data_IF_212937090717
#
_entry.id   IF_212937090717
#
_cell.length_a   1.000
_cell.length_b   1.000
_cell.length_c   1.000
_cell.angle_alpha   90.00
_cell.angle_beta   90.00
_cell.angle_gamma   90.00
#
_symmetry.space_group_name_H-M   'P 1'
#
loop_
_entity.id
_entity.type
_entity.pdbx_description
1 polymer ?
#
# COMPACT_ATOMS: atom_id res chain seq x y z
N UNK A 1 15.79 -9.72 26.23
CA UNK A 1 14.65 -9.74 24.89
C UNK A 1 14.06 -10.56 25.04
N UNK A 2 12.74 -10.32 25.44
CA UNK A 2 11.88 -10.90 25.15
C UNK A 2 11.45 -11.37 23.95
N UNK A 3 11.55 -12.13 23.29
CA UNK A 3 11.96 -13.49 22.14
C UNK A 3 10.59 -12.91 21.09
N UNK A 4 10.53 -12.17 20.76
CA UNK A 4 9.50 -11.64 19.74
C UNK A 4 10.40 -10.95 18.19
N UNK A 5 9.60 -12.17 17.06
CA UNK A 5 10.66 -11.31 15.86
C UNK A 5 9.45 -10.27 15.58
N UNK A 6 10.51 -9.33 14.70
CA UNK A 6 10.21 -8.22 14.14
C UNK A 6 10.54 -8.24 12.73
N UNK A 7 9.39 -7.45 11.98
CA UNK A 7 9.84 -7.92 10.27
C UNK A 7 9.99 -6.42 10.06
N UNK A 8 11.02 -6.28 10.23
CA UNK A 8 12.11 -4.70 9.96
C UNK A 8 11.87 -4.22 8.46
N UNK A 9 11.51 -3.49 7.81
CA UNK A 9 11.70 -2.70 6.08
C UNK A 9 13.13 -3.01 5.98
N UNK A 10 13.22 -3.20 4.38
CA UNK A 10 14.58 -2.89 4.57
C UNK A 10 14.11 -2.12 3.11
N UNK A 11 15.73 -1.26 2.23
CA UNK A 11 16.02 -0.58 1.19
C UNK A 11 16.69 -1.18 0.38
N UNK A 12 16.15 -1.97 -0.87
CA UNK A 12 17.35 -2.35 -1.99
C UNK A 12 17.46 -1.45 -3.23
N UNK A 13 18.28 -1.55 -3.41
CA UNK A 13 18.65 -0.94 -4.97
C UNK A 13 19.11 -2.10 -5.34
N UNK A 14 18.54 -1.94 -7.14
CA UNK A 14 19.21 -2.59 -8.04
C UNK A 14 19.39 -1.87 -9.35
N UNK A 15 20.80 -2.37 -9.74
CA UNK A 15 21.50 -2.00 -10.71
C UNK A 15 21.52 -3.02 -11.77
N UNK A 16 21.16 -2.09 -12.97
CA UNK A 16 20.96 -3.38 -14.18
C UNK A 16 22.47 -3.29 -14.84
N UNK A 17 23.65 -4.35 -14.91
CA UNK A 17 24.39 -4.34 -15.27
C UNK A 17 24.27 -4.50 -17.31
N UNK A 18 23.26 -5.13 -17.52
CA UNK A 18 22.92 -4.84 -18.67
C UNK A 18 21.23 -4.96 -19.10
N UNK A 19 20.84 -5.50 -20.48
CA UNK A 19 19.23 -6.10 -20.29
C UNK A 19 18.67 -6.95 -20.06
N UNK A 20 19.92 -8.17 -19.81
CA UNK A 20 19.84 -9.14 -19.39
C UNK A 20 19.68 -9.79 -17.87
N UNK A 21 20.57 -9.13 -16.58
CA UNK A 21 20.84 -9.22 -15.80
C UNK A 21 21.13 -7.78 -14.10
N UNK A 22 20.63 -7.76 -13.12
CA UNK A 22 21.17 -7.14 -12.10
C UNK A 22 21.62 -7.06 -11.32
N UNK A 23 22.22 -6.50 -10.40
CA UNK A 23 22.90 -6.77 -9.22
C UNK A 23 22.13 -5.98 -7.96
N UNK A 24 22.18 -6.53 -6.85
CA UNK A 24 21.69 -6.03 -5.97
C UNK A 24 22.21 -5.79 -4.44
N UNK A 25 21.81 -4.35 -4.29
CA UNK A 25 22.17 -4.24 -2.64
C UNK A 25 20.84 -3.75 -1.54
N UNK A 26 20.75 -4.49 0.12
CA UNK A 26 20.30 -3.96 0.53
C UNK A 26 20.39 -3.57 2.19
N UNK A 27 19.72 -2.59 2.65
CA UNK A 27 20.13 -2.18 4.23
C UNK A 27 18.78 -2.09 4.73
N UNK A 28 18.94 -2.10 5.96
CA UNK A 28 18.19 -2.29 6.77
C UNK A 28 17.26 -0.66 6.87
N UNK A 29 16.49 -0.33 6.49
CA UNK A 29 16.04 1.24 6.49
C UNK A 29 16.46 1.84 7.77
N UNK A 30 17.18 3.26 7.59
CA UNK A 30 17.99 3.64 8.85
C UNK A 30 17.45 3.42 10.51
N UNK A 31 16.17 4.23 10.05
CA UNK A 31 15.12 4.63 11.53
C UNK A 31 15.17 3.59 12.40
N UNK A 32 14.76 2.01 11.55
CA UNK A 32 13.98 0.90 12.05
C UNK A 32 15.39 0.35 12.39
N UNK A 33 17.05 0.66 12.46
CA UNK A 33 17.82 -0.25 12.78
C UNK A 33 17.88 -0.55 14.37
N UNK A 34 17.42 0.51 15.24
CA UNK A 34 17.15 0.57 16.61
C UNK A 34 16.64 -0.63 17.11
N UNK A 35 15.88 -1.25 15.98
CA UNK A 35 15.11 -2.25 16.48
C UNK A 35 15.78 -3.60 16.69
N UNK A 36 17.27 -3.39 16.32
CA UNK A 36 18.16 -4.99 16.65
C UNK A 36 18.82 -4.35 18.03
N UNK A 37 18.53 -3.31 18.72
CA UNK A 37 19.35 -3.23 19.93
C UNK A 37 17.98 -3.19 21.12
N UNK A 38 16.54 -3.56 20.39
CA UNK A 38 15.58 -4.26 21.27
C UNK A 38 14.68 -2.90 21.39
N UNK A 39 15.23 -1.37 20.69
CA UNK A 39 14.56 0.11 21.21
C UNK A 39 13.46 0.01 20.00
N UNK A 40 11.76 0.03 20.38
CA UNK A 40 10.79 -0.11 19.77
C UNK A 40 9.70 1.17 20.19
N UNK A 41 10.65 2.10 20.56
CA UNK A 41 9.98 3.59 21.49
C UNK A 41 9.13 4.54 19.77
N UNK A 42 8.35 4.64 19.80
CA UNK A 42 7.55 5.35 18.91
C UNK A 42 7.37 4.44 17.26
N UNK A 43 7.68 3.23 17.36
CA UNK A 43 7.96 2.71 15.99
C UNK A 43 6.11 2.22 15.78
N UNK A 44 5.36 2.56 14.31
CA UNK A 44 4.30 1.94 14.79
C UNK A 44 3.81 0.56 14.37
N UNK A 45 3.13 -0.02 15.35
CA UNK A 45 2.55 -1.36 15.23
C UNK A 45 1.68 -1.71 14.28
N UNK A 46 1.82 -2.49 13.38
CA UNK A 46 0.06 -2.77 12.45
C UNK A 46 -0.72 -3.53 13.37
N UNK A 47 -1.98 -2.99 13.37
CA UNK A 47 -3.09 -3.82 13.69
C UNK A 47 -3.95 -4.54 13.15
N UNK A 48 -3.45 -4.49 11.38
CA UNK A 48 -4.30 -5.62 10.93
C UNK A 48 -2.69 -6.59 10.36
N UNK A 49 -3.92 -8.07 10.06
CA UNK A 49 -2.57 -9.00 9.25
C UNK A 49 -3.00 -8.59 7.56
N UNK A 50 -1.84 -9.29 7.11
CA UNK A 50 -1.57 -9.70 5.96
C UNK A 50 -3.10 -10.15 5.06
N UNK A 51 -3.35 -11.14 5.97
CA UNK A 51 -4.52 -12.28 5.49
C UNK A 51 -5.63 -11.26 5.59
N UNK A 52 -6.00 -10.11 6.57
CA UNK A 52 -7.04 -9.58 6.17
C UNK A 52 -7.26 -8.01 5.27
N UNK A 53 -5.64 -7.74 4.92
CA UNK A 53 -5.82 -6.91 3.60
C UNK A 53 -5.51 -7.73 2.65
N UNK A 54 -5.85 -8.64 2.22
CA UNK A 54 -5.73 -9.75 1.60
C UNK A 54 -7.36 -9.50 0.55
N UNK A 55 -8.33 -10.34 2.05
CA UNK A 55 -9.12 -10.45 1.63
C UNK A 55 -10.20 -9.40 1.23
N UNK A 56 -10.01 -8.06 2.04
CA UNK A 56 -10.87 -7.19 1.55
C UNK A 56 -10.72 -6.50 -0.08
N UNK A 57 -9.35 -6.32 -0.13
CA UNK A 57 -8.86 -6.28 -1.63
C UNK A 57 -9.77 -6.83 -2.19
N UNK A 58 -9.21 -8.30 -2.57
CA UNK A 58 -10.52 -9.12 -2.84
C UNK A 58 -12.28 -9.13 -3.10
N UNK A 59 -11.79 -8.76 -1.71
CA UNK A 59 -13.98 -8.79 -1.72
C UNK A 59 -14.45 -7.25 -2.86
N UNK A 60 -12.96 -6.35 -2.54
CA UNK A 60 -13.70 -4.92 -3.07
C UNK A 60 -13.63 -5.05 -4.68
N UNK A 61 -12.56 -6.04 -5.17
CA UNK A 61 -12.77 -6.48 -6.54
C UNK A 61 -14.39 -7.33 -6.86
N UNK A 62 -14.13 -8.35 -5.81
CA UNK A 62 -15.42 -8.96 -6.31
C UNK A 62 -16.78 -8.60 -6.65
N UNK A 63 -16.59 -7.30 -5.75
CA UNK A 63 -18.02 -5.97 -5.58
C UNK A 63 -17.73 -5.82 -6.86
N UNK A 64 -16.50 -4.83 -7.39
CA UNK A 64 -16.61 -4.11 -8.64
C UNK A 64 -16.66 -4.86 -9.93
N UNK A 65 -16.50 -5.94 -10.21
CA UNK A 65 -16.88 -7.22 -10.95
C UNK A 65 -18.70 -7.60 -11.20
N UNK A 66 -19.19 -7.85 -9.80
CA UNK A 66 -20.46 -7.65 -9.90
C UNK A 66 -21.51 -6.67 -9.90
N UNK A 67 -21.32 -5.69 -9.56
CA UNK A 67 -22.32 -4.22 -9.34
C UNK A 67 -21.08 -2.96 -10.59
N UNK A 68 -20.07 -3.21 -11.28
CA UNK A 68 -19.63 -2.22 -11.92
C UNK A 68 -19.01 -0.73 -11.50
N UNK A 69 -18.27 -0.10 -11.93
CA UNK A 69 -17.62 0.56 -11.61
C UNK A 69 -18.08 1.97 -10.53
N UNK A 70 -19.18 2.62 -10.91
CA UNK A 70 -20.27 3.45 -10.35
C UNK A 70 -20.37 3.15 -8.93
N UNK A 71 -20.91 2.32 -8.39
CA UNK A 71 -21.54 1.53 -7.36
C UNK A 71 -20.09 1.13 -6.71
N UNK A 72 -19.48 0.68 -7.26
CA UNK A 72 -17.82 0.54 -6.21
C UNK A 72 -17.28 1.92 -6.14
N UNK A 73 -17.27 3.10 -6.74
CA UNK A 73 -16.62 4.19 -6.41
C UNK A 73 -17.88 4.62 -4.98
N UNK A 74 -18.65 4.61 -5.52
CA UNK A 74 -19.62 4.99 -4.19
C UNK A 74 -19.07 4.17 -2.60
N UNK A 75 -19.11 2.83 -2.81
CA UNK A 75 -19.33 2.21 -1.65
C UNK A 75 -17.63 2.09 -1.09
N UNK A 76 -16.32 2.59 -1.83
CA UNK A 76 -15.41 2.90 -2.12
C UNK A 76 -15.48 4.38 -1.03
N UNK A 77 -15.53 5.32 -1.56
CA UNK A 77 -15.92 6.86 -0.97
C UNK A 77 -16.92 6.77 0.19
N UNK A 78 -17.33 5.72 0.77
CA UNK A 78 -18.27 5.88 2.09
C UNK A 78 -17.35 5.76 3.13
N UNK A 79 -16.86 6.90 4.05
CA UNK A 79 -15.98 6.20 5.34
C UNK A 79 -16.23 5.16 6.17
N UNK A 80 -17.49 5.18 6.35
CA UNK A 80 -18.61 4.71 7.15
C UNK A 80 -19.14 3.31 6.68
N UNK A 81 -18.65 3.01 5.48
CA UNK A 81 -19.09 2.22 3.96
C UNK A 81 -18.35 0.50 4.33
N UNK A 82 -19.12 -0.42 3.55
CA UNK A 82 -18.47 -1.87 3.75
C UNK A 82 -16.72 -1.95 3.70
N UNK A 83 -15.98 -1.10 3.43
CA UNK A 83 -15.11 -1.46 2.92
C UNK A 83 -13.34 -0.02 3.53
N UNK A 84 -13.98 -0.30 4.83
CA UNK A 84 -13.32 0.30 5.85
C UNK A 84 -13.39 -0.27 7.28
N UNK A 85 -12.52 -0.59 8.01
CA UNK A 85 -12.48 -1.00 9.11
C UNK A 85 -10.91 -0.42 9.89
N UNK A 86 -11.19 0.81 10.54
CA UNK A 86 -10.36 1.28 11.40
C UNK A 86 -9.63 2.07 10.34
N UNK A 87 -7.94 1.73 10.04
CA UNK A 87 -7.38 2.38 9.06
C UNK A 87 -6.81 0.90 8.07
N UNK A 88 -7.69 -0.10 7.77
CA UNK A 88 -7.85 -0.78 6.75
C UNK A 88 -8.82 -0.02 5.65
N UNK A 89 -8.69 0.23 4.70
CA UNK A 89 -9.33 0.41 3.85
C UNK A 89 -8.74 0.15 2.27
N UNK A 90 -9.87 0.37 1.46
CA UNK A 90 -9.42 0.05 0.52
C UNK A 90 -9.05 1.93 -0.89
N UNK A 91 -8.66 1.89 -1.70
CA UNK A 91 -8.86 2.33 -2.58
C UNK A 91 -8.72 2.68 -4.29
N UNK A 92 -9.11 3.31 -4.95
CA UNK A 92 -9.06 3.15 -6.52
C UNK A 92 -8.25 3.55 -7.63
N UNK A 93 -7.75 3.24 -8.83
CA UNK A 93 -6.67 4.38 -9.38
C UNK A 93 -6.73 3.54 -11.08
N UNK A 94 -6.64 4.57 -12.13
CA UNK A 94 -6.33 3.80 -13.12
C UNK A 94 -5.62 3.36 -13.52
N UNK A 95 -5.56 3.07 -14.91
CA UNK A 95 -4.34 2.35 -15.48
C UNK A 95 -3.65 3.38 -15.74
N UNK A 96 -4.06 4.84 -16.15
CA UNK A 96 -3.38 5.97 -16.28
C UNK A 96 -2.68 6.33 -14.85
N UNK A 97 -3.07 5.91 -13.95
CA UNK A 97 -2.47 6.85 -12.59
C UNK A 97 -3.57 8.26 -12.00
N UNK A 98 -4.71 8.05 -12.52
CA UNK A 98 -5.40 8.30 -11.53
C UNK A 98 -6.30 8.20 -10.45
N UNK A 99 -6.55 8.82 -9.45
CA UNK A 99 -7.43 8.51 -8.34
C UNK A 99 -8.43 8.61 -8.56
N UNK A 100 -9.22 7.77 -8.32
CA UNK A 100 -10.47 6.95 -8.78
C UNK A 100 -11.59 7.22 -7.90
N UNK A 101 -11.01 6.54 -6.91
CA UNK A 101 -12.21 6.71 -5.55
C UNK A 101 -11.04 5.98 -4.05
N UNK A 102 -11.24 6.87 -3.41
CA UNK A 102 -10.74 7.21 -1.89
C UNK A 102 -11.78 7.26 -0.62
N UNK A 103 -11.72 6.82 0.26
CA UNK A 103 -12.83 7.11 1.50
C UNK A 103 -12.06 8.73 2.25
N UNK A 104 -10.73 8.49 2.48
CA UNK A 104 -10.16 9.47 3.32
C UNK A 104 -9.11 10.45 2.66
N UNK A 105 -8.47 10.19 1.15
CA UNK A 105 -8.02 11.20 0.48
C UNK A 105 -8.63 11.82 -0.78
N UNK A 106 -9.69 12.31 -0.13
CA UNK A 106 -10.69 13.00 -1.23
C UNK A 106 -10.15 14.23 -2.14
N UNK A 107 -9.17 14.86 -1.12
CA UNK A 107 -8.45 15.91 -1.90
C UNK A 107 -8.18 16.01 -3.35
N UNK A 108 -7.55 14.47 -3.54
CA UNK A 108 -6.75 13.85 -4.83
C UNK A 108 -7.43 13.05 -5.67
N UNK A 109 -9.13 13.25 -5.43
CA UNK A 109 -9.90 11.68 -7.00
C UNK A 109 -9.89 13.18 -7.77
N UNK A 110 -9.23 12.67 -8.72
CA UNK A 110 -9.38 13.03 -10.38
C UNK A 110 -8.08 13.50 -10.53
N UNK A 111 -7.31 13.15 -9.90
CA UNK A 111 -5.50 13.76 -9.71
C UNK A 111 -4.40 12.79 -10.57
N UNK A 112 -3.58 13.04 -11.03
CA UNK A 112 -2.51 11.78 -11.10
C UNK A 112 -1.42 12.16 -10.73
N UNK A 113 -1.40 10.88 -10.22
CA UNK A 113 -0.75 10.00 -8.70
C UNK A 113 0.62 9.63 -9.52
N UNK A 114 1.23 9.56 -10.77
CA UNK A 114 2.16 8.82 -11.76
C UNK A 114 3.64 9.25 -10.84
N UNK A 115 3.62 10.76 -10.51
CA UNK A 115 4.42 11.10 -9.89
C UNK A 115 4.53 10.87 -8.80
N UNK A 116 3.40 10.76 -7.85
CA UNK A 116 3.91 10.68 -6.54
C UNK A 116 4.60 9.63 -6.17
N UNK A 117 5.67 10.58 -4.39
CA UNK A 117 6.31 9.47 -4.63
C UNK A 117 6.55 9.81 -2.90
N UNK A 118 6.97 8.68 -2.17
CA UNK A 118 7.38 8.74 -0.33
C UNK A 118 8.93 9.20 -0.65
N UNK A 119 9.54 9.53 0.65
CA UNK A 119 10.96 10.32 0.99
C UNK A 119 11.72 9.52 -0.15
N UNK A 120 11.88 7.97 -0.04
CA UNK A 120 12.44 7.10 -0.68
C UNK A 120 12.19 7.09 -1.75
N UNK A 121 11.48 7.77 -2.71
CA UNK A 121 11.30 7.62 -4.50
C UNK A 121 10.38 6.83 -4.73
N UNK A 122 9.91 6.00 -4.05
CA UNK A 122 9.15 4.76 -4.22
C UNK A 122 7.87 5.43 -5.01
N UNK A 123 7.30 5.07 -6.20
CA UNK A 123 6.55 5.58 -7.05
C UNK A 123 5.49 4.32 -6.87
N UNK A 124 4.29 4.38 -5.96
CA UNK A 124 3.36 3.52 -5.50
C UNK A 124 2.18 3.34 -6.64
N UNK A 125 1.46 4.04 -7.40
CA UNK A 125 0.90 4.19 -8.36
C UNK A 125 1.88 3.52 -9.54
N UNK A 126 3.08 3.81 -10.11
CA UNK A 126 4.00 2.71 -10.98
C UNK A 126 3.63 0.89 -10.52
N UNK A 127 4.06 0.96 -9.24
CA UNK A 127 3.62 -0.40 -8.83
C UNK A 127 2.74 -1.17 -9.19
N UNK A 128 1.60 -0.52 -8.80
CA UNK A 128 0.23 -0.72 -8.94
C UNK A 128 0.12 -0.78 -10.62
N UNK A 129 0.04 -0.33 -11.08
CA UNK A 129 0.05 -0.10 -12.92
C UNK A 129 0.71 -1.59 -13.61
N UNK A 130 2.28 -1.61 -13.24
CA UNK A 130 2.77 -3.15 -12.94
C UNK A 130 2.19 -4.36 -12.61
N UNK A 131 1.43 -4.14 -11.40
CA UNK A 131 0.93 -5.66 -11.03
C UNK A 131 -0.15 -5.53 -11.15
N UNK A 132 -0.72 -4.18 -12.18
CA UNK A 132 -2.06 -5.01 -13.09
C UNK A 132 -1.57 -5.73 -14.35
N UNK A 133 -0.46 -5.48 -14.68
CA UNK A 133 0.26 -6.09 -16.50
C UNK A 133 0.62 -7.19 -15.63
N UNK A 134 1.23 -8.08 -14.89
CA UNK A 134 1.33 -8.65 -14.73
C UNK A 134 1.51 -9.92 -13.76
N UNK A 135 0.41 -9.44 -12.76
CA UNK A 135 -0.73 -10.28 -11.53
C UNK A 135 0.14 -9.57 -10.50
N UNK A 136 -0.98 -10.41 -9.61
CA UNK A 136 -1.36 -9.30 -7.83
C UNK A 136 0.48 -9.77 -7.17
N UNK A 137 0.36 -8.86 -6.32
CA UNK A 137 1.62 -8.95 -5.57
C UNK A 137 1.32 -7.63 -4.07
N UNK A 138 2.30 -8.04 -3.71
CA UNK A 138 2.28 -7.45 -2.00
C UNK A 138 3.70 -6.47 -2.42
N UNK A 139 3.57 -4.93 -2.05
CA UNK A 139 4.73 -3.87 -1.76
C UNK A 139 4.77 -3.36 -1.13
N UNK A 140 5.87 -2.28 -0.55
CA UNK A 140 6.14 -1.71 0.42
C UNK A 140 6.48 -0.39 0.07
N UNK A 141 5.93 0.82 0.48
CA UNK A 141 5.99 2.35 0.68
C UNK A 141 6.11 2.79 2.04
N UNK A 142 6.40 4.27 2.33
CA UNK A 142 5.99 5.28 3.20
C UNK A 142 4.61 5.81 2.82
N UNK A 143 3.93 6.08 3.61
CA UNK A 143 2.48 6.88 3.61
C UNK A 143 2.13 7.25 4.76
N UNK A 144 1.60 8.47 4.52
CA UNK A 144 0.78 8.97 5.89
C UNK A 144 -0.73 8.20 6.06
N UNK A 145 -0.94 8.39 7.20
CA UNK A 145 -2.72 7.11 7.51
C UNK A 145 -3.09 8.52 7.62
N UNK A 146 -3.97 7.81 6.36
CA UNK A 146 -5.38 9.60 6.25
C UNK A 146 -6.68 8.81 6.64
N UNK A 147 -6.27 7.88 7.10
CA UNK A 147 -7.50 7.69 8.04
C UNK A 147 -7.68 7.62 9.99
N UNK A 148 -6.41 7.84 9.77
CA UNK A 148 -6.11 9.12 11.57
C UNK A 148 -6.01 10.37 10.84
N UNK A 149 -5.84 10.72 9.95
CA UNK A 149 -5.55 12.02 9.54
C UNK A 149 -4.65 12.33 9.90
N UNK A 150 -3.50 11.59 10.20
CA UNK A 150 -1.73 11.68 10.11
C UNK A 150 -1.19 12.21 8.63
N UNK A 151 -0.53 13.12 8.96
CA UNK A 151 0.38 13.77 7.99
C UNK A 151 2.32 12.93 7.96
N UNK A 152 1.83 12.15 9.13
CA UNK A 152 3.55 11.72 8.95
C UNK A 152 3.69 9.89 8.13
N UNK A 153 4.75 10.11 7.27
CA UNK A 153 5.13 8.77 6.74
C UNK A 153 5.01 8.00 7.53
N UNK A 154 4.82 6.83 7.29
CA UNK A 154 4.56 5.41 7.91
C UNK A 154 5.09 4.47 6.87
N UNK A 155 5.51 3.46 7.50
CA UNK A 155 5.71 1.61 6.75
C UNK A 155 4.33 1.33 6.02
N UNK A 156 3.95 1.33 4.94
CA UNK A 156 2.78 1.19 4.57
C UNK A 156 2.91 -0.98 3.76
N UNK A 157 2.81 -1.50 4.47
CA UNK A 157 2.52 -3.18 3.56
C UNK A 157 1.06 -2.82 2.73
N UNK A 158 1.32 -3.32 1.47
CA UNK A 158 0.37 -2.81 0.23
C UNK A 158 0.33 -4.16 -0.36
N UNK A 159 -1.41 -4.38 -0.57
CA UNK A 159 -1.59 -5.02 -1.74
C UNK A 159 -2.93 -4.54 -2.64
N UNK A 160 -2.29 -4.87 -3.86
CA UNK A 160 -3.04 -4.77 -5.38
C UNK A 160 -3.64 -5.41 -5.94
N UNK A 161 -4.45 -5.12 -6.89
CA UNK A 161 -5.57 -6.45 -7.67
C UNK A 161 -6.09 -5.25 -8.52
N UNK A 162 -5.78 -5.96 -9.90
CA UNK A 162 -6.76 -5.35 -11.29
C UNK A 162 -8.31 -5.50 -10.92
N UNK A 163 -8.96 -4.74 -11.30
CA UNK A 163 -10.08 -5.27 -11.69
C UNK A 163 -10.53 -5.84 -13.00
N UNK A 164 -9.90 -4.98 -14.10
CA UNK A 164 -9.54 -5.12 -15.36
C UNK A 164 -8.63 -4.42 -15.98
N UNK A 165 -8.10 -3.82 -17.01
CA UNK A 165 -7.05 -3.64 -18.08
C UNK A 165 -7.27 -2.04 -17.99
N UNK A 166 -8.15 -1.04 -17.18
CA UNK A 166 -8.26 -0.14 -16.91
C UNK A 166 -8.48 0.75 -15.56
N UNK A 167 -8.41 -0.21 -14.88
CA UNK A 167 -7.98 0.33 -13.07
C UNK A 167 -8.07 -1.24 -12.35
N UNK A 168 -7.35 -0.52 -11.18
CA UNK A 168 -7.00 -1.51 -9.75
C UNK A 168 -7.96 -0.95 -8.90
N UNK A 169 -7.83 -1.43 -7.47
CA UNK A 169 -8.01 -1.95 -6.39
C UNK A 169 -6.83 -2.10 -5.48
N UNK A 170 -6.71 -1.06 -4.55
CA UNK A 170 -5.51 -1.22 -3.27
C UNK A 170 -5.67 -1.29 -2.18
N UNK A 171 -5.33 -1.72 -1.24
CA UNK A 171 -5.40 -0.97 0.20
C UNK A 171 -3.97 -1.46 0.60
N UNK A 172 -3.56 -1.00 1.97
CA UNK A 172 -2.52 -1.41 3.33
C UNK A 172 -3.15 -1.05 4.27
N UNK A 173 -1.78 -1.73 5.23
CA UNK A 173 -1.77 -2.12 6.59
C UNK A 173 -0.51 -0.81 6.82
N UNK A 174 -0.81 -0.25 8.10
CA UNK A 174 0.13 1.12 8.59
C UNK A 174 1.28 0.25 9.58
N UNK A 175 2.59 0.30 9.55
CA UNK A 175 3.03 0.10 10.70
C UNK A 175 4.18 -1.26 10.46
N UNK A 176 5.27 -1.83 11.34
CA UNK A 176 6.09 -3.31 11.36
C UNK A 176 4.95 -3.99 12.05
N UNK A 177 4.98 -5.54 11.55
CA UNK A 177 4.46 -6.63 12.17
C UNK A 177 5.98 -7.12 13.65
N UNK A 178 5.14 -7.38 14.58
CA UNK A 178 6.22 -7.60 15.87
C UNK A 178 5.09 -9.01 16.43
N UNK A 179 6.02 -10.45 15.74
CA UNK A 179 5.29 -11.36 16.70
C UNK A 179 5.94 -12.15 17.78
#
# INVERSE_FOLDING_TARGET
MNGNDVYVPKLDYAEPVDDTWWVFSGIIVPEYARIGTGDLSGIPVRNHTREELYELVNRAVGFAKANGKEKTFAAINDPDGQFVSGDLFVWAESSEGILLADPFWKSEIGRDQIGYTDRYGVKITQVGIQAMRNGTGFSRALFPNTAAGGTAEVPKLIYMKAVDDTWWIGSGIYGVEIQ
#
